data_IF_707973485361
#
_entry.id   IF_707973485361
#
_cell.length_a   1.000
_cell.length_b   1.000
_cell.length_c   1.000
_cell.angle_alpha   90.00
_cell.angle_beta   90.00
_cell.angle_gamma   90.00
#
_symmetry.space_group_name_H-M   'P 1'
#
loop_
_entity.id
_entity.type
_entity.pdbx_description
1 polymer ?
#
# COMPACT_ATOMS: atom_id res chain seq x y z
N UNK A 1 -2.15 3.78 3.36
CA UNK A 1 -2.56 4.51 2.18
C UNK A 1 -2.05 3.73 1.29
N UNK A 2 -2.88 3.56 0.08
CA UNK A 2 -2.15 2.29 -1.15
C UNK A 2 -1.36 3.69 -1.73
N UNK A 3 -0.06 3.12 -1.72
CA UNK A 3 0.65 3.60 -2.95
C UNK A 3 0.52 3.58 -4.47
N UNK A 4 -0.20 4.80 -4.96
CA UNK A 4 -0.47 4.56 -6.61
C UNK A 4 0.84 4.74 -7.53
N UNK A 5 1.81 4.71 -6.95
CA UNK A 5 3.08 4.97 -8.02
C UNK A 5 3.91 3.71 -7.95
N UNK A 6 3.78 3.07 -7.59
CA UNK A 6 3.97 1.22 -7.22
C UNK A 6 3.30 0.90 -8.46
N UNK A 7 3.60 -0.31 -8.48
CA UNK A 7 3.24 -1.30 -9.57
C UNK A 7 2.49 -2.04 -9.10
N UNK A 8 1.06 -2.68 -9.12
CA UNK A 8 0.11 -3.80 -8.36
C UNK A 8 0.57 -4.50 -8.30
N UNK A 9 1.57 -5.53 -9.85
CA UNK A 9 2.06 -6.30 -9.82
C UNK A 9 3.06 -6.76 -8.58
N UNK A 10 4.14 -5.76 -8.35
CA UNK A 10 5.19 -5.65 -7.31
C UNK A 10 4.48 -5.73 -6.05
N UNK A 11 3.48 -5.47 -5.37
CA UNK A 11 2.84 -5.39 -4.40
C UNK A 11 1.99 -6.29 -3.69
N UNK A 12 2.67 -6.87 -2.46
CA UNK A 12 2.19 -8.33 -1.87
C UNK A 12 0.72 -8.06 -1.37
N UNK A 13 0.32 -6.83 -0.92
CA UNK A 13 -1.03 -6.78 -0.81
C UNK A 13 -2.28 -6.46 -2.05
N UNK A 14 -1.95 -6.87 -3.00
CA UNK A 14 -2.97 -6.89 -4.46
C UNK A 14 -3.60 -8.12 -4.83
N UNK A 15 -2.60 -9.16 -4.32
CA UNK A 15 -2.50 -10.60 -4.78
C UNK A 15 -4.09 -11.02 -5.06
N UNK A 16 -4.71 -11.20 -4.06
CA UNK A 16 -6.14 -11.13 -4.17
C UNK A 16 -7.36 -10.80 -5.36
N UNK A 17 -6.82 -9.39 -5.82
CA UNK A 17 -7.71 -8.63 -6.85
C UNK A 17 -7.08 -9.13 -8.32
N UNK A 18 -5.85 -9.05 -8.12
CA UNK A 18 -4.71 -9.84 -9.11
C UNK A 18 -5.99 -10.78 -9.50
N UNK A 19 -5.86 -12.10 -9.20
CA UNK A 19 -6.66 -13.13 -9.72
C UNK A 19 -7.97 -13.15 -9.98
N UNK A 20 -8.83 -12.42 -9.79
CA UNK A 20 -9.74 -12.03 -9.70
C UNK A 20 -10.01 -11.68 -11.38
N UNK A 21 -9.36 -10.09 -11.28
CA UNK A 21 -9.38 -9.39 -12.56
C UNK A 21 -8.46 -10.66 -14.13
N UNK A 22 -7.78 -11.27 -13.47
CA UNK A 22 -7.12 -12.04 -14.56
C UNK A 22 -8.17 -12.81 -15.22
N UNK A 23 -8.98 -13.06 -14.63
CA UNK A 23 -10.41 -14.02 -15.25
C UNK A 23 -11.17 -13.31 -15.80
N UNK A 24 -11.55 -12.25 -15.16
CA UNK A 24 -12.00 -11.13 -15.29
C UNK A 24 -12.15 -10.75 -17.10
N UNK A 25 -10.46 -10.34 -17.12
CA UNK A 25 -10.05 -9.99 -18.99
C UNK A 25 -10.42 -11.48 -19.20
N UNK A 26 -9.91 -12.83 -19.06
CA UNK A 26 -10.10 -14.14 -19.68
C UNK A 26 -11.19 -14.26 -20.14
N UNK A 27 -12.60 -13.71 -19.75
CA UNK A 27 -14.23 -14.03 -19.95
C UNK A 27 -14.20 -12.72 -20.80
N UNK A 28 -13.71 -11.84 -20.78
CA UNK A 28 -14.15 -10.38 -21.56
C UNK A 28 -13.66 -10.73 -22.91
N UNK A 29 -12.36 -11.24 -23.02
CA UNK A 29 -11.29 -11.35 -24.24
C UNK A 29 -12.75 -12.70 -25.28
N UNK A 30 -12.90 -13.59 -24.82
CA UNK A 30 -14.30 -14.59 -25.12
C UNK A 30 -15.22 -13.74 -25.42
N UNK A 31 -16.05 -12.85 -24.72
CA UNK A 31 -16.78 -12.52 -24.72
C UNK A 31 -17.22 -11.31 -26.00
N UNK A 32 -16.43 -10.65 -26.30
CA UNK A 32 -15.92 -9.72 -27.53
C UNK A 32 -15.61 -10.59 -28.81
N UNK A 33 -14.69 -12.03 -28.81
CA UNK A 33 -14.25 -12.99 -29.84
C UNK A 33 -12.86 -11.94 -30.06
N UNK A 34 -12.18 -11.23 -28.81
CA UNK A 34 -10.99 -10.37 -29.51
C UNK A 34 -9.71 -11.29 -28.48
N UNK A 35 -9.10 -11.44 -29.36
CA UNK A 35 -7.20 -11.83 -29.41
C UNK A 35 -6.90 -11.50 -28.09
N UNK A 36 -6.76 -10.31 -27.43
CA UNK A 36 -6.53 -9.47 -26.16
C UNK A 36 -7.45 -8.75 -25.13
N UNK A 37 -7.30 -8.82 -24.43
CA UNK A 37 -8.14 -8.39 -23.51
C UNK A 37 -7.20 -7.88 -22.12
N UNK A 38 -7.39 -6.61 -21.62
CA UNK A 38 -6.03 -6.39 -20.51
C UNK A 38 -7.02 -5.07 -19.66
N UNK A 39 -6.18 -5.23 -18.12
CA UNK A 39 -6.49 -4.23 -17.48
C UNK A 39 -4.73 -3.41 -17.41
N UNK A 40 -4.97 -1.97 -17.87
CA UNK A 40 -3.53 -1.47 -17.69
C UNK A 40 -3.65 -0.28 -16.42
N UNK A 41 -2.51 -0.58 -15.54
CA UNK A 41 -2.51 0.51 -14.77
C UNK A 41 -1.48 1.72 -15.32
N UNK A 42 -1.93 2.92 -14.89
CA UNK A 42 -1.23 4.14 -15.38
C UNK A 42 -0.47 4.59 -14.03
N UNK A 43 0.65 4.86 -14.03
CA UNK A 43 1.48 6.10 -12.90
C UNK A 43 2.55 6.59 -14.03
N UNK A 44 3.30 7.49 -12.97
CA UNK A 44 4.71 8.45 -13.22
C UNK A 44 5.40 7.65 -14.17
N UNK A 45 5.67 6.09 -14.20
CA UNK A 45 6.66 5.56 -14.70
C UNK A 45 5.88 4.66 -15.55
N UNK A 46 4.55 4.87 -16.38
CA UNK A 46 4.16 4.83 -17.91
C UNK A 46 2.52 3.96 -17.25
N UNK A 47 3.00 2.54 -18.48
CA UNK A 47 1.79 1.93 -18.35
C UNK A 47 1.99 0.40 -18.26
N UNK A 48 1.67 -0.29 -17.40
CA UNK A 48 1.91 -2.05 -17.20
C UNK A 48 0.49 -2.73 -17.47
N UNK A 49 0.77 -3.63 -18.22
CA UNK A 49 0.03 -4.78 -18.39
C UNK A 49 -0.20 -5.30 -17.16
N UNK A 50 -1.46 -4.70 -15.85
CA UNK A 50 -1.53 -5.59 -14.82
C UNK A 50 -2.52 -7.25 -14.48
N UNK A 51 -3.52 -7.37 -15.88
CA UNK A 51 -4.06 -8.27 -16.04
C UNK A 51 -3.99 -8.74 -17.38
N UNK A 52 -3.89 -9.76 -18.11
CA UNK A 52 -3.91 -9.95 -19.36
C UNK A 52 -4.73 -11.38 -19.38
N UNK A 53 -5.45 -11.59 -20.54
CA UNK A 53 -5.90 -13.19 -20.72
C UNK A 53 -4.88 -14.04 -21.32
N UNK A 54 -3.70 -13.75 -21.54
CA UNK A 54 -2.42 -14.19 -21.73
C UNK A 54 -1.44 -14.27 -20.19
N UNK A 55 -1.88 -15.05 -19.93
CA UNK A 55 -1.09 -15.70 -18.71
C UNK A 55 0.63 -15.34 -18.70
N UNK A 56 1.51 -15.71 -17.86
CA UNK A 56 2.81 -15.46 -18.52
C UNK A 56 3.90 -16.31 -19.54
N UNK A 57 3.16 -16.91 -19.90
CA UNK A 57 3.89 -17.56 -21.16
C UNK A 57 3.24 -17.02 -23.04
N UNK A 58 2.18 -16.13 -22.64
CA UNK A 58 1.08 -15.85 -23.68
C UNK A 58 2.15 -14.45 -24.58
N UNK A 59 1.82 -14.03 -25.49
CA UNK A 59 2.17 -13.03 -26.35
C UNK A 59 2.63 -11.54 -25.54
N UNK A 60 1.57 -11.41 -25.07
CA UNK A 60 1.23 -10.06 -24.19
C UNK A 60 0.72 -10.50 -22.75
N UNK A 61 1.83 -10.72 -22.14
CA UNK A 61 1.73 -11.22 -20.91
C UNK A 61 1.72 -9.95 -19.40
N UNK A 62 1.10 -10.31 -18.74
CA UNK A 62 1.28 -9.45 -16.99
C UNK A 62 2.40 -9.10 -16.77
N UNK A 63 2.85 -7.60 -17.00
CA UNK A 63 3.88 -6.97 -16.11
C UNK A 63 4.93 -6.44 -17.61
N UNK A 64 4.13 -6.75 -18.96
CA UNK A 64 5.08 -5.72 -19.84
C UNK A 64 4.39 -4.04 -19.84
N UNK A 65 5.16 -3.42 -19.96
CA UNK A 65 5.66 -1.67 -19.68
C UNK A 65 5.64 -0.96 -20.90
N UNK A 66 4.95 0.37 -20.93
CA UNK A 66 5.50 1.29 -22.15
C UNK A 66 5.58 2.18 -20.89
N UNK A 67 6.23 3.49 -21.42
CA UNK A 67 7.23 4.46 -20.41
C UNK A 67 5.94 5.79 -21.06
N UNK A 68 5.69 6.71 -20.04
CA UNK A 68 4.84 7.90 -20.31
C UNK A 68 4.63 8.42 -21.43
N UNK A 69 5.66 8.75 -22.10
CA UNK A 69 5.47 8.86 -23.47
C UNK A 69 5.34 8.38 -24.41
N UNK A 70 5.03 7.36 -24.26
CA UNK A 70 4.70 6.47 -25.07
C UNK A 70 3.64 6.80 -26.19
N UNK A 71 3.09 6.73 -27.32
CA UNK A 71 1.99 6.77 -28.14
C UNK A 71 1.08 5.72 -28.09
N UNK A 72 0.58 5.18 -26.57
CA UNK A 72 -0.46 3.64 -26.80
C UNK A 72 -1.65 4.54 -26.20
N UNK A 73 -2.41 3.22 -26.95
CA UNK A 73 -3.91 3.46 -26.63
C UNK A 73 -4.41 4.04 -24.95
N UNK A 74 -3.52 3.19 -24.06
CA UNK A 74 -4.18 3.55 -22.22
C UNK A 74 -3.79 5.39 -22.49
N UNK A 75 -3.09 5.64 -22.79
CA UNK A 75 -2.41 6.95 -22.57
C UNK A 75 -3.40 7.66 -23.17
N UNK A 76 -4.37 7.88 -24.36
CA UNK A 76 -4.88 8.59 -24.50
C UNK A 76 -6.72 8.47 -23.82
N UNK A 77 -6.24 7.20 -23.62
CA UNK A 77 -8.16 7.15 -22.34
C UNK A 77 -7.69 7.59 -21.04
N UNK A 78 -6.46 7.72 -20.74
CA UNK A 78 -6.35 8.44 -19.37
C UNK A 78 -6.21 9.46 -19.43
N UNK A 79 -5.55 10.33 -20.20
CA UNK A 79 -5.31 11.70 -20.56
C UNK A 79 -6.73 12.52 -20.81
N UNK A 80 -7.34 11.54 -21.40
CA UNK A 80 -8.48 12.22 -21.54
C UNK A 80 -9.81 12.18 -20.68
N UNK A 81 -9.57 10.65 -19.60
CA UNK A 81 -10.66 10.33 -18.79
C UNK A 81 -11.94 10.11 -19.14
N UNK A 82 -12.22 9.36 -20.97
CA UNK A 82 -12.78 9.51 -21.57
C UNK A 82 -12.52 7.74 -22.43
N UNK A 83 -14.06 7.22 -22.42
CA UNK A 83 -14.19 5.91 -23.78
C UNK A 83 -13.25 6.23 -24.65
N UNK A 84 -12.35 5.27 -25.03
CA UNK A 84 -11.53 5.46 -26.40
C UNK A 84 -12.32 4.22 -27.36
N UNK A 85 -12.85 4.35 -28.06
CA UNK A 85 -13.47 3.40 -29.40
C UNK A 85 -12.32 3.91 -30.69
N UNK A 86 -11.34 2.70 -31.22
CA UNK A 86 -10.80 2.93 -32.45
C UNK A 86 -11.42 1.85 -33.40
N UNK A 87 -11.89 1.66 -34.28
CA UNK A 87 -12.03 0.86 -34.64
C UNK A 87 -11.20 0.23 -36.08
N UNK A 88 -10.85 1.22 -36.50
CA UNK A 88 -9.55 1.20 -37.17
C UNK A 88 -8.56 2.13 -37.24
N UNK A 89 -7.27 1.74 -36.26
CA UNK A 89 -6.16 2.79 -36.39
C UNK A 89 -5.09 2.97 -37.23
N UNK A 90 -5.63 1.83 -38.68
CA UNK A 90 -4.72 2.14 -39.41
C UNK A 90 -4.57 3.32 -40.25
N UNK A 91 -6.50 3.55 -40.22
CA UNK A 91 -7.24 4.67 -41.14
C UNK A 91 -6.95 6.20 -40.14
N UNK A 92 -6.30 5.96 -38.93
CA UNK A 92 -6.06 7.29 -38.30
C UNK A 92 -4.79 7.47 -38.52
N UNK A 93 -4.43 8.43 -38.10
CA UNK A 93 -3.17 9.17 -38.64
C UNK A 93 -2.20 9.22 -37.27
N UNK A 94 -3.18 9.54 -36.03
CA UNK A 94 -2.65 9.82 -34.98
C UNK A 94 -2.07 8.58 -34.49
N UNK A 95 -2.06 7.16 -34.86
CA UNK A 95 -1.69 5.81 -34.44
C UNK A 95 -0.86 5.33 -35.00
N UNK A 96 -0.13 6.13 -36.02
CA UNK A 96 0.74 5.91 -36.99
C UNK A 96 2.23 5.45 -36.44
N UNK A 97 2.50 5.72 -35.51
CA UNK A 97 3.70 5.42 -34.46
C UNK A 97 3.31 5.03 -33.43
N UNK A 98 2.50 4.07 -33.21
CA UNK A 98 1.67 3.71 -31.94
C UNK A 98 2.08 2.09 -32.05
N UNK A 99 2.71 2.30 -31.25
CA UNK A 99 3.66 0.43 -30.83
C UNK A 99 3.29 -0.84 -31.24
N UNK A 100 2.15 -0.45 -30.33
CA UNK A 100 1.05 -1.38 -30.59
C UNK A 100 0.15 -1.74 -31.92
N UNK A 101 -0.03 -0.76 -32.61
CA UNK A 101 -0.38 -0.98 -34.21
C UNK A 101 1.02 -1.65 -35.21
N UNK A 102 1.93 -0.80 -34.76
CA UNK A 102 3.40 -0.45 -36.34
C UNK A 102 3.95 -2.32 -35.97
N UNK A 103 4.68 -2.44 -34.20
CA UNK A 103 5.32 -3.62 -33.88
C UNK A 103 3.93 -5.09 -33.91
N UNK A 104 3.04 -4.65 -33.16
CA UNK A 104 2.17 -5.93 -32.78
C UNK A 104 0.97 -6.06 -33.83
N UNK A 105 0.73 -5.45 -34.74
CA UNK A 105 -0.13 -5.31 -35.37
C UNK A 105 -1.66 -5.20 -35.03
N UNK A 106 -1.69 -4.35 -34.03
CA UNK A 106 -3.33 -4.21 -33.26
C UNK A 106 -3.95 -3.09 -34.56
N UNK A 107 -5.18 -3.35 -34.67
CA UNK A 107 -6.01 -2.39 -35.56
C UNK A 107 -7.43 -1.75 -34.87
N UNK A 108 -7.91 -2.74 -34.01
CA UNK A 108 -8.97 -2.30 -33.54
C UNK A 108 -8.82 -1.92 -31.49
N UNK A 109 -9.02 -0.75 -30.74
CA UNK A 109 -9.26 -1.10 -29.79
C UNK A 109 -10.00 0.10 -29.04
N UNK A 110 -11.13 -1.08 -28.21
CA UNK A 110 -12.12 -0.91 -27.43
C UNK A 110 -11.47 -0.58 -25.92
N UNK A 111 -10.99 1.00 -24.76
CA UNK A 111 -10.87 0.97 -24.28
C UNK A 111 -11.66 1.70 -23.22
N UNK A 112 -11.74 2.03 -21.43
CA UNK A 112 -12.43 2.60 -20.67
C UNK A 112 -11.98 2.93 -19.57
N UNK A 113 -11.56 4.31 -18.95
CA UNK A 113 -11.21 4.81 -18.31
C UNK A 113 -11.40 4.28 -16.48
N UNK A 114 -10.24 3.49 -16.00
CA UNK A 114 -10.37 3.05 -14.41
C UNK A 114 -9.99 4.37 -13.78
N UNK A 115 -10.96 4.55 -12.29
CA UNK A 115 -10.51 5.49 -11.82
C UNK A 115 -10.33 4.93 -10.19
N UNK A 116 -9.39 5.43 -9.21
CA UNK A 116 -9.22 5.42 -8.03
C UNK A 116 -10.45 5.83 -7.06
N UNK A 117 -10.69 5.80 -5.98
CA UNK A 117 -11.76 5.44 -5.12
C UNK A 117 -11.66 7.57 -5.20
N UNK A 118 -10.55 8.13 -5.05
CA UNK A 118 -10.70 9.41 -4.80
C UNK A 118 -10.85 10.36 -5.85
N UNK A 119 -10.78 9.25 -7.35
CA UNK A 119 -11.11 10.03 -9.01
C UNK A 119 -9.82 10.28 -9.16
N UNK A 120 -8.95 9.72 -8.95
CA UNK A 120 -7.22 10.32 -9.69
C UNK A 120 -7.48 8.93 -10.78
N UNK A 121 -6.93 9.33 -12.13
CA UNK A 121 -6.95 8.03 -12.96
C UNK A 121 -6.19 6.92 -12.78
N UNK A 122 -6.57 5.61 -12.52
CA UNK A 122 -5.77 3.92 -12.36
C UNK A 122 -5.11 3.79 -13.67
N UNK A 123 -5.93 3.91 -14.78
CA UNK A 123 -5.73 3.29 -15.65
C UNK A 123 -6.63 3.15 -16.90
N UNK A 124 -6.66 2.05 -17.56
CA UNK A 124 -8.29 1.64 -18.28
C UNK A 124 -8.02 0.04 -18.22
N UNK A 125 -9.29 -0.50 -18.85
CA UNK A 125 -9.71 -1.78 -19.15
C UNK A 125 -9.81 -2.08 -20.47
N UNK A 126 -9.51 -2.51 -21.33
CA UNK A 126 -9.58 -3.22 -22.78
C UNK A 126 -9.76 -4.13 -23.48
N UNK A 127 -10.10 -4.36 -24.86
CA UNK A 127 -9.90 -5.22 -25.70
C UNK A 127 -8.83 -4.33 -26.82
N UNK A 128 -8.43 -5.44 -27.31
CA UNK A 128 -7.42 -5.20 -28.53
C UNK A 128 -7.79 -6.15 -29.55
N UNK A 129 -7.83 -5.88 -30.91
CA UNK A 129 -8.09 -6.61 -31.84
C UNK A 129 -7.00 -6.45 -33.18
N UNK A 130 -6.73 -7.47 -34.08
CA UNK A 130 -5.97 -7.17 -35.35
C UNK A 130 -6.77 -7.16 -36.43
N UNK A 131 -7.84 -7.07 -36.18
CA UNK A 131 -9.31 -6.75 -37.73
C UNK A 131 -9.84 -5.74 -37.15
N UNK A 132 -10.45 -5.14 -38.13
CA UNK A 132 -11.66 -4.30 -37.82
C UNK A 132 -12.37 -4.45 -37.02
N UNK A 133 -13.09 -3.81 -35.89
CA UNK A 133 -14.45 -4.50 -35.23
C UNK A 133 -15.25 -2.99 -35.64
N UNK A 134 -16.78 -3.49 -35.06
CA UNK A 134 -17.96 -2.60 -34.99
C UNK A 134 -18.51 -2.92 -34.12
N UNK A 135 -18.31 -2.98 -32.39
CA UNK A 135 -18.63 -3.35 -31.01
C UNK A 135 -19.63 -2.33 -31.20
N UNK A 136 -21.27 -2.94 -31.24
CA UNK A 136 -22.39 -2.43 -30.73
C UNK A 136 -22.79 -2.09 -28.78
N UNK A 137 -23.41 -1.30 -28.99
CA UNK A 137 -24.32 -0.46 -27.89
C UNK A 137 -24.00 -2.17 -26.68
N UNK A 138 -24.66 -2.86 -27.08
CA UNK A 138 -24.28 -4.09 -25.97
C UNK A 138 -22.95 -4.18 -25.27
N UNK A 139 -21.85 -4.44 -26.25
CA UNK A 139 -20.52 -4.47 -25.49
C UNK A 139 -20.32 -3.19 -24.67
N UNK A 140 -20.57 -1.93 -25.58
CA UNK A 140 -20.51 -0.74 -24.56
C UNK A 140 -20.36 -0.96 -23.29
N UNK A 141 -22.19 -1.39 -23.29
CA UNK A 141 -22.70 -1.75 -21.83
C UNK A 141 -21.92 -2.74 -21.01
N UNK A 142 -21.46 -3.71 -21.92
CA UNK A 142 -20.71 -4.89 -20.68
C UNK A 142 -19.37 -4.34 -20.24
N UNK A 143 -18.55 -3.02 -21.33
CA UNK A 143 -17.54 -3.00 -20.92
C UNK A 143 -17.95 -2.17 -19.89
N UNK A 144 -18.36 -0.98 -19.87
CA UNK A 144 -19.27 -0.38 -18.43
C UNK A 144 -19.15 -1.14 -17.07
N UNK A 145 -19.72 -2.18 -16.99
CA UNK A 145 -20.36 -3.15 -16.19
C UNK A 145 -19.01 -3.64 -15.41
N UNK A 146 -17.82 -3.98 -16.22
CA UNK A 146 -16.86 -4.71 -16.11
C UNK A 146 -15.88 -3.97 -15.42
N UNK A 147 -15.32 -2.74 -16.28
CA UNK A 147 -15.05 -1.44 -15.29
C UNK A 147 -15.62 -1.18 -14.06
N UNK A 148 -16.54 -1.35 -14.02
CA UNK A 148 -17.44 -1.30 -12.25
C UNK A 148 -16.99 -1.79 -11.39
N UNK A 149 -16.94 -3.45 -11.86
CA UNK A 149 -16.84 -4.30 -10.98
C UNK A 149 -14.90 -4.18 -10.28
N UNK A 150 -14.13 -3.44 -11.34
CA UNK A 150 -12.66 -3.68 -11.18
C UNK A 150 -12.76 -2.39 -10.04
N UNK A 151 -13.51 -1.17 -10.26
CA UNK A 151 -13.50 0.49 -9.27
C UNK A 151 -14.41 -0.07 -8.33
N UNK A 152 -14.87 -1.13 -7.98
CA UNK A 152 -15.30 -1.58 -6.84
C UNK A 152 -14.13 -2.24 -5.82
N UNK A 153 -13.92 -3.03 -6.57
CA UNK A 153 -12.49 -3.84 -5.89
C UNK A 153 -11.42 -2.87 -5.27
N UNK A 154 -10.91 -2.09 -6.24
CA UNK A 154 -10.46 -0.75 -5.85
C UNK A 154 -10.97 -0.07 -4.96
N UNK A 155 -12.01 0.38 -4.91
CA UNK A 155 -12.65 0.96 -3.69
C UNK A 155 -13.14 0.20 -2.83
N UNK A 156 -12.97 -1.42 -2.58
CA UNK A 156 -13.04 -2.14 -0.93
C UNK A 156 -11.61 -2.40 -0.28
N UNK A 157 -10.52 -2.56 -1.64
CA UNK A 157 -9.09 -2.20 -1.18
C UNK A 157 -8.96 -0.96 -0.31
N UNK A 158 -9.33 0.11 -0.95
CA UNK A 158 -8.99 1.60 -0.25
C UNK A 158 -9.50 1.43 1.25
N UNK A 159 -10.67 1.18 1.35
CA UNK A 159 -11.59 0.62 2.43
C UNK A 159 -10.80 -0.08 3.67
N UNK A 160 -10.53 -0.97 3.00
CA UNK A 160 -9.73 -1.97 3.99
C UNK A 160 -8.26 -1.44 4.57
N UNK A 161 -7.71 -0.70 3.39
CA UNK A 161 -6.44 -0.21 4.17
C UNK A 161 -6.55 1.02 5.07
N UNK A 162 -8.05 1.93 4.98
CA UNK A 162 -8.36 2.86 5.71
C UNK A 162 -9.02 1.83 6.88
N UNK A 163 -9.88 1.24 6.88
CA UNK A 163 -10.11 0.28 8.18
C UNK A 163 -8.92 -0.05 8.92
N UNK A 164 -7.78 -0.66 8.24
CA UNK A 164 -6.64 -1.24 8.90
C UNK A 164 -5.86 -0.43 9.44
N UNK A 165 -5.81 0.78 8.56
CA UNK A 165 -5.35 1.82 9.68
C UNK A 165 -5.67 2.58 10.87
N UNK A 166 -7.01 2.76 10.54
CA UNK A 166 -7.92 2.75 11.91
C UNK A 166 -7.92 1.78 13.15
N UNK A 167 -8.32 0.64 12.65
CA UNK A 167 -7.99 -0.44 13.86
C UNK A 167 -6.59 -0.08 14.24
N UNK A 168 -5.45 -0.15 13.38
CA UNK A 168 -4.07 0.24 14.44
C UNK A 168 -4.08 1.66 14.95
N UNK A 169 -4.66 2.44 15.00
CA UNK A 169 -4.22 3.85 15.19
C UNK A 169 -5.48 4.28 16.21
N UNK A 170 -5.66 3.65 17.20
CA UNK A 170 -7.04 4.60 17.80
C UNK A 170 -7.23 6.19 18.56
N UNK A 171 -6.01 6.09 18.67
CA UNK A 171 -5.45 7.49 19.65
C UNK A 171 -5.29 8.74 19.11
N UNK A 172 -5.60 10.06 19.00
CA UNK A 172 -5.69 11.13 18.90
C UNK A 172 -3.37 11.88 18.07
N UNK A 173 -3.05 10.96 18.67
CA UNK A 173 -1.73 11.02 18.52
C UNK A 173 -1.05 10.49 17.26
N UNK A 174 -1.43 9.77 16.12
CA UNK A 174 -1.22 9.04 15.35
C UNK A 174 -0.64 7.91 15.61
N UNK A 175 -0.39 7.75 16.83
CA UNK A 175 0.43 6.46 17.13
C UNK A 175 -0.02 5.22 17.36
N UNK A 176 0.70 3.99 16.92
CA UNK A 176 -0.27 2.65 16.83
C UNK A 176 -0.59 2.02 18.59
N UNK A 177 -1.93 1.48 17.87
CA UNK A 177 -2.63 1.02 19.55
C UNK A 177 -1.38 -0.23 19.85
N UNK A 178 -2.42 -1.11 21.15
CA UNK A 178 -2.19 -2.63 20.91
C UNK A 178 -2.05 -3.34 20.07
N UNK A 179 -2.59 -3.33 19.08
CA UNK A 179 -3.08 -4.00 18.35
C UNK A 179 -2.39 -3.63 16.47
N UNK A 180 -2.28 -2.69 16.41
CA UNK A 180 -0.94 -1.85 16.00
C UNK A 180 0.84 -2.50 15.98
N UNK A 181 1.03 -2.45 17.53
CA UNK A 181 2.16 -3.42 17.68
C UNK A 181 1.88 -4.33 17.43
N UNK A 182 1.11 -5.40 17.64
CA UNK A 182 1.40 -6.48 17.23
C UNK A 182 1.42 -6.82 15.68
N UNK A 183 0.67 -6.62 15.45
CA UNK A 183 0.84 -6.31 13.58
C UNK A 183 1.93 -6.31 12.87
N UNK A 184 2.41 -4.92 13.53
CA UNK A 184 3.84 -4.65 12.56
C UNK A 184 4.85 -4.79 13.66
N UNK A 185 5.08 -5.41 14.66
CA UNK A 185 5.54 -5.82 15.27
C UNK A 185 6.12 -7.12 14.47
N UNK A 186 4.92 -7.96 14.15
CA UNK A 186 5.14 -9.41 13.31
C UNK A 186 5.63 -8.82 11.98
N UNK A 187 5.63 -7.99 11.53
CA UNK A 187 6.31 -7.70 10.08
C UNK A 187 8.02 -6.80 10.30
N UNK A 188 8.16 -6.28 11.49
CA UNK A 188 9.53 -5.99 11.96
C UNK A 188 9.96 -8.00 12.29
N UNK A 189 9.72 -8.48 13.26
CA UNK A 189 10.39 -9.87 13.04
C UNK A 189 10.44 -10.51 12.16
N UNK A 190 9.65 -10.57 11.00
CA UNK A 190 10.09 -11.15 9.79
C UNK A 190 11.13 -10.19 8.60
N UNK A 191 11.16 -9.31 8.72
CA UNK A 191 12.30 -8.49 8.40
C UNK A 191 13.54 -9.06 8.70
N UNK A 192 13.50 -8.90 10.33
CA UNK A 192 14.99 -8.98 11.15
C UNK A 192 15.36 -10.39 10.65
N UNK A 193 14.24 -11.93 10.73
CA UNK A 193 14.93 -12.83 10.34
C UNK A 193 15.31 -12.85 8.41
N UNK A 194 14.51 -12.19 7.99
CA UNK A 194 15.18 -12.06 6.55
C UNK A 194 16.56 -11.46 6.08
N UNK A 195 17.07 -10.24 6.78
CA UNK A 195 17.74 -9.87 6.89
C UNK A 195 18.98 -9.86 7.66
N UNK A 196 18.44 -10.46 9.04
CA UNK A 196 19.95 -10.92 9.79
C UNK A 196 19.49 -9.66 10.98
N UNK A 197 18.25 -9.19 11.60
CA UNK A 197 18.83 -8.54 12.20
C UNK A 197 18.07 -9.11 14.04
N UNK A 198 18.31 -8.64 15.17
CA UNK A 198 18.21 -8.85 16.37
C UNK A 198 16.97 -7.62 16.81
N UNK A 199 16.10 -8.26 17.76
CA UNK A 199 15.10 -7.62 18.11
C UNK A 199 15.22 -6.64 19.65
N UNK A 200 15.22 -5.27 19.31
CA UNK A 200 14.38 -5.06 21.05
C UNK A 200 13.28 -4.59 21.28
N UNK A 201 12.61 -4.76 22.33
CA UNK A 201 11.74 -4.42 22.70
C UNK A 201 11.67 -3.44 23.84
N UNK A 202 10.87 -2.40 24.33
CA UNK A 202 11.80 -1.13 25.02
C UNK A 202 9.35 -0.43 25.48
N UNK A 203 9.38 -1.19 26.87
CA UNK A 203 8.30 -0.71 27.52
C UNK A 203 8.33 0.61 28.36
N UNK A 204 7.87 1.88 28.09
CA UNK A 204 8.06 2.96 28.27
C UNK A 204 6.67 3.87 29.08
N UNK A 205 7.24 3.76 30.43
CA UNK A 205 6.22 4.79 31.32
C UNK A 205 6.42 6.03 31.51
N UNK A 206 5.19 7.02 31.28
CA UNK A 206 5.70 8.76 31.45
C UNK A 206 5.10 8.57 32.99
N UNK A 207 6.51 9.11 33.60
CA UNK A 207 6.56 9.98 35.06
C UNK A 207 6.36 11.28 35.09
N UNK A 208 5.77 11.98 36.24
CA UNK A 208 5.66 13.53 35.93
C UNK A 208 4.41 14.47 35.87
N UNK A 209 3.75 13.58 34.95
CA UNK A 209 2.32 14.41 34.70
C UNK A 209 1.70 14.71 35.97
N UNK A 210 1.19 15.64 35.90
CA UNK A 210 0.57 16.18 37.78
C UNK A 210 -1.28 15.33 37.01
N UNK A 211 -1.68 14.36 38.25
CA UNK A 211 -2.76 13.61 38.20
C UNK A 211 -3.97 14.69 38.65
N UNK A 212 -3.70 15.94 39.23
CA UNK A 212 -4.56 16.94 39.47
C UNK A 212 -5.15 17.66 37.89
N UNK A 213 -4.09 17.73 36.59
CA UNK A 213 -4.76 18.25 35.60
C UNK A 213 -5.98 17.82 35.51
N UNK A 214 -7.11 19.05 34.62
CA UNK A 214 -7.91 18.43 33.50
C UNK A 214 -7.51 17.29 32.72
N UNK A 215 -8.51 16.28 32.92
CA UNK A 215 -8.42 14.59 32.10
C UNK A 215 -8.04 15.60 30.59
N UNK A 216 -8.27 16.18 29.61
CA UNK A 216 -8.16 16.91 28.64
C UNK A 216 -6.53 17.37 28.66
N UNK A 217 -6.07 17.90 30.00
CA UNK A 217 -4.56 18.55 29.70
C UNK A 217 -3.74 17.34 29.96
N UNK A 218 -3.85 16.18 31.10
CA UNK A 218 -3.19 15.38 30.87
C UNK A 218 -2.72 14.14 29.71
N UNK A 219 -4.25 13.76 28.93
CA UNK A 219 -4.23 13.35 27.62
C UNK A 219 -3.48 14.36 26.68
N UNK A 220 -3.59 15.12 26.57
CA UNK A 220 -2.84 16.55 25.47
C UNK A 220 -1.18 16.07 25.85
N UNK A 221 -0.86 15.98 27.76
CA UNK A 221 0.56 15.67 27.63
C UNK A 221 1.13 14.44 27.29
N UNK A 222 0.44 13.66 27.47
CA UNK A 222 0.85 11.89 26.73
C UNK A 222 0.96 12.52 25.50
N UNK A 223 -0.24 12.75 24.67
CA UNK A 223 0.01 12.64 23.18
C UNK A 223 1.30 13.48 22.58
N UNK A 224 1.68 14.54 23.34
CA UNK A 224 2.55 15.07 23.00
C UNK A 224 3.84 14.49 23.25
N UNK A 225 3.97 13.70 24.24
CA UNK A 225 5.44 12.91 24.57
C UNK A 225 4.69 11.77 23.91
N UNK A 226 3.84 10.74 22.91
CA UNK A 226 3.98 10.10 22.24
C UNK A 226 4.46 10.68 20.97
N UNK A 227 3.49 11.83 20.44
CA UNK A 227 4.87 12.44 19.41
C UNK A 227 6.13 12.51 19.33
N UNK A 228 7.08 13.05 20.23
CA UNK A 228 8.19 13.06 20.98
C UNK A 228 8.84 11.55 20.26
N UNK A 229 8.28 10.77 21.07
CA UNK A 229 9.03 9.66 20.73
C UNK A 229 9.15 8.69 19.53
N UNK A 230 7.81 9.21 18.83
CA UNK A 230 7.60 9.07 17.71
C UNK A 230 8.54 9.42 16.31
N UNK A 231 8.92 10.79 17.13
CA UNK A 231 9.76 11.88 16.05
C UNK A 231 11.18 11.26 16.54
N UNK A 232 11.82 10.26 17.38
CA UNK A 232 12.92 10.30 17.16
C UNK A 232 13.67 8.91 16.80
N UNK A 233 12.54 7.70 16.84
CA UNK A 233 12.69 6.58 16.10
C UNK A 233 12.46 6.58 14.91
N UNK A 234 13.29 5.32 13.95
CA UNK A 234 13.62 5.15 13.01
C UNK A 234 12.25 4.88 11.92
N UNK A 235 12.13 4.72 10.96
CA UNK A 235 10.74 4.13 9.69
C UNK A 235 11.05 2.90 10.04
N UNK A 236 11.85 1.99 10.58
CA UNK A 236 11.35 0.69 10.75
C UNK A 236 11.38 0.28 12.41
N UNK A 237 11.27 1.45 13.30
CA UNK A 237 10.76 1.13 14.73
C UNK A 237 9.56 1.24 14.79
N UNK A 238 8.69 0.86 15.70
CA UNK A 238 7.47 0.74 15.83
C UNK A 238 7.28 1.16 17.68
N UNK A 239 6.56 2.19 17.36
CA UNK A 239 5.83 2.67 18.53
C UNK A 239 4.61 2.59 18.93
N UNK A 240 3.62 1.88 19.97
CA UNK A 240 2.44 2.00 20.30
C UNK A 240 2.26 2.36 21.53
N UNK A 241 1.18 2.81 21.89
CA UNK A 241 0.76 3.59 22.96
C UNK A 241 -0.12 2.04 23.90
N UNK A 242 -0.15 2.03 25.05
CA UNK A 242 -0.21 0.66 25.13
C UNK A 242 -1.65 1.05 26.63
N UNK A 243 -1.41 1.75 27.27
CA UNK A 243 -2.42 2.66 28.06
C UNK A 243 -2.31 3.99 28.20
N UNK A 244 -3.16 4.64 29.16
CA UNK A 244 -2.85 6.02 29.56
C UNK A 244 -1.82 6.69 29.29
N UNK A 245 -0.52 6.07 29.77
CA UNK A 245 0.28 6.73 30.53
C UNK A 245 1.33 6.02 29.55
N UNK A 246 1.66 4.50 29.07
CA UNK A 246 2.34 3.77 28.75
C UNK A 246 2.52 3.49 27.39
N UNK A 247 4.05 3.41 26.58
CA UNK A 247 4.49 3.01 25.27
C UNK A 247 4.73 2.03 25.31
N UNK A 248 4.79 0.93 24.23
CA UNK A 248 6.00 0.34 23.41
C UNK A 248 6.52 0.26 22.24
N UNK A 249 7.84 0.03 22.11
CA UNK A 249 9.01 0.57 21.53
C UNK A 249 9.56 -1.11 20.52
N UNK A 250 9.03 -0.94 19.71
CA UNK A 250 9.69 -2.64 18.94
C UNK A 250 10.99 -1.62 17.74
N UNK A 251 12.25 -2.33 17.89
CA UNK A 251 13.49 -1.48 17.02
C UNK A 251 13.92 -2.71 17.14
N UNK A 252 14.72 -2.42 15.59
CA UNK A 252 15.80 -3.06 15.13
C UNK A 252 17.54 -3.21 15.30
N UNK A 253 17.78 -4.05 16.39
CA UNK A 253 19.18 -4.00 16.60
C UNK A 253 20.51 -4.81 16.27
N UNK A 254 21.14 -4.14 16.39
CA UNK A 254 22.40 -5.15 16.12
C UNK A 254 23.34 -5.60 17.76
N UNK A 255 22.85 -5.07 18.52
CA UNK A 255 23.57 -5.29 20.06
C UNK A 255 22.40 -5.28 21.06
N UNK A 256 22.48 -5.00 22.14
CA UNK A 256 22.41 -4.70 23.40
C UNK A 256 22.26 -3.17 23.85
N UNK A 257 23.47 -2.71 23.13
CA UNK A 257 23.68 -1.16 23.32
C UNK A 257 22.99 -0.20 22.64
N UNK A 258 22.93 -0.52 21.61
CA UNK A 258 21.82 0.27 20.56
C UNK A 258 20.38 0.46 21.63
N UNK A 259 20.13 -0.78 21.70
CA UNK A 259 18.56 -0.38 22.69
C UNK A 259 18.83 0.34 23.83
N UNK A 260 20.00 0.09 24.59
CA UNK A 260 20.08 1.37 25.54
C UNK A 260 20.37 2.65 25.11
N UNK A 261 21.30 3.09 24.23
CA UNK A 261 21.27 4.42 23.57
C UNK A 261 20.23 4.90 23.05
N UNK A 262 18.88 4.07 22.47
CA UNK A 262 17.91 4.87 21.87
C UNK A 262 16.56 5.05 23.21
N UNK A 263 16.88 4.02 24.49
CA UNK A 263 15.81 4.35 25.85
C UNK A 263 16.66 5.85 26.33
N UNK A 264 17.85 5.75 26.24
CA UNK A 264 18.83 7.70 26.95
C UNK A 264 18.63 8.68 25.72
N UNK A 265 18.31 7.91 24.79
CA UNK A 265 17.62 9.18 23.73
C UNK A 265 16.29 9.66 23.69
N UNK A 266 15.41 8.77 24.20
CA UNK A 266 13.96 9.18 24.62
C UNK A 266 13.69 9.73 25.68
N UNK A 267 15.10 9.07 26.69
CA UNK A 267 14.54 9.81 28.23
C UNK A 267 14.89 11.40 27.72
N UNK A 268 16.45 11.82 26.93
CA UNK A 268 16.31 13.15 26.63
C UNK A 268 15.34 13.87 26.14
N UNK A 269 14.95 13.12 25.19
CA UNK A 269 14.07 14.08 24.39
C UNK A 269 12.37 14.34 25.03
N UNK A 270 11.95 13.46 25.87
CA UNK A 270 11.49 13.94 26.33
C UNK A 270 11.37 15.02 27.86
N UNK A 271 12.33 14.82 28.84
CA UNK A 271 13.15 15.65 29.45
C UNK A 271 13.17 17.14 28.73
N UNK A 272 12.98 16.80 27.55
CA UNK A 272 13.11 18.34 27.03
C UNK A 272 11.56 19.36 26.87
N UNK A 273 10.92 18.53 26.75
CA UNK A 273 9.19 19.16 26.81
C UNK A 273 8.92 19.69 28.11
N UNK A 274 9.40 19.78 29.21
CA UNK A 274 9.52 20.19 30.52
C UNK A 274 9.96 19.77 31.81
N UNK A 275 10.05 21.26 32.58
CA UNK A 275 10.55 20.22 33.87
C UNK A 275 9.76 19.66 34.82
N UNK A 276 10.19 18.16 35.11
CA UNK A 276 9.63 17.66 35.95
C UNK A 276 9.27 16.26 35.23
N UNK A 277 9.23 16.15 34.17
CA UNK A 277 9.04 15.11 32.74
C UNK A 277 10.03 14.45 32.52
N UNK A 278 9.41 12.81 33.44
CA UNK A 278 10.66 11.61 32.82
C UNK A 278 10.05 10.24 32.43
N UNK A 279 10.92 9.52 30.97
CA UNK A 279 10.84 8.39 31.41
C UNK A 279 11.51 7.20 32.04
N UNK A 280 10.56 6.54 32.47
CA UNK A 280 11.08 4.85 32.68
C UNK A 280 10.75 3.73 31.55
N UNK A 281 12.22 3.55 31.18
CA UNK A 281 12.25 2.56 30.44
C UNK A 281 12.40 1.35 30.95
N UNK A 282 12.09 0.19 30.13
CA UNK A 282 12.19 -1.03 30.11
C UNK A 282 12.61 -1.93 29.21
N UNK A 283 13.91 -2.54 29.08
CA UNK A 283 14.59 -3.17 27.82
C UNK A 283 14.78 -4.54 27.89
N UNK A 284 13.94 -5.43 26.58
CA UNK A 284 13.87 -6.71 26.71
C UNK A 284 14.95 -6.80 25.15
N UNK A 285 16.22 -7.33 25.02
CA UNK A 285 16.93 -7.79 23.89
C UNK A 285 16.60 -9.06 23.23
N UNK A 286 16.19 -9.64 22.32
CA UNK A 286 16.20 -10.77 21.59
C UNK A 286 16.93 -10.94 20.47
N UNK A 287 18.19 -11.91 20.99
CA UNK A 287 18.81 -12.51 19.77
C UNK A 287 18.33 -13.25 18.77
N UNK A 288 18.14 -13.44 17.25
CA UNK A 288 17.26 -14.01 16.35
C UNK A 288 16.93 -15.13 16.40
N UNK A 289 17.80 -15.77 17.11
CA UNK A 289 17.41 -17.67 17.24
C UNK A 289 17.17 -18.08 17.91
N UNK A 290 16.66 -16.69 19.11
CA UNK A 290 15.90 -16.79 20.32
C UNK A 290 15.10 -16.19 20.72
N UNK A 291 14.54 -15.51 19.72
CA UNK A 291 13.16 -14.52 19.95
C UNK A 291 11.75 -15.24 19.52
N UNK A 292 11.01 -15.03 21.05
CA UNK A 292 9.99 -16.11 20.83
C UNK A 292 8.98 -14.80 19.78
N UNK A 293 7.68 -15.54 20.15
CA UNK A 293 6.27 -15.19 18.87
C UNK A 293 6.35 -13.37 19.62
N UNK A 294 5.98 -12.27 18.58
CA UNK A 294 5.80 -11.22 19.07
C UNK A 294 4.72 -10.99 20.35
N UNK A 295 3.23 -11.80 20.56
CA UNK A 295 2.93 -11.51 21.84
C UNK A 295 3.45 -11.85 22.91
N UNK A 296 4.54 -13.10 23.13
CA UNK A 296 5.11 -13.25 24.26
C UNK A 296 6.29 -12.24 25.07
N UNK A 297 6.74 -11.46 23.37
CA UNK A 297 7.86 -10.74 24.11
C UNK A 297 6.86 -9.45 24.30
N UNK A 298 5.84 -8.77 23.83
CA UNK A 298 4.92 -8.03 24.18
C UNK A 298 4.31 -7.62 25.65
N UNK A 299 3.87 -9.28 25.82
CA UNK A 299 3.56 -9.56 27.29
C UNK A 299 4.89 -9.21 28.52
N UNK A 300 6.11 -9.87 28.23
CA UNK A 300 7.48 -9.06 28.79
C UNK A 300 7.37 -7.74 28.99
N UNK A 301 6.89 -6.82 27.66
CA UNK A 301 7.43 -5.31 28.00
C UNK A 301 6.32 -4.91 29.00
N UNK A 302 5.02 -5.40 28.55
CA UNK A 302 3.89 -4.67 28.76
C UNK A 302 3.68 -4.95 30.39
N UNK A 303 4.56 -5.87 30.91
CA UNK A 303 4.21 -6.09 32.55
C UNK A 303 5.23 -5.06 33.46
N UNK A 304 6.21 -4.81 32.93
CA UNK A 304 7.01 -3.68 33.36
C UNK A 304 7.42 -2.10 33.01
N UNK A 305 6.05 -1.85 32.60
CA UNK A 305 5.72 -0.51 32.34
C UNK A 305 4.57 -0.24 32.89
#
# INVERSE_FOLDING_TARGET
MIDKNQWLLESDSSNFCLNKWQKTVGLMAELYDAPVGLIIQANHQGYQYTASNFGKRGPYPAGMTYGPDANVFARAVVDSGETLYVSDAQAEPLWADNPEVVDEGFCSFLGMPIFWPDGSAFGCICVMDHSITAYGDAFMRLMVQLRDLIEQDLQLWDQFELMREMALKDHPDDIYNAQGLSTLGQSCMQFARRYGFDIGVIGVSVEGLPLSSAKSEYEQGVSQIGETIQARLRGSDVVARMSDDSFVVVALANSPDEIELLCQRLQEAVGELGEGLTLSCTQQFYPLDKAPNVEMMLRGAAKVA
#
